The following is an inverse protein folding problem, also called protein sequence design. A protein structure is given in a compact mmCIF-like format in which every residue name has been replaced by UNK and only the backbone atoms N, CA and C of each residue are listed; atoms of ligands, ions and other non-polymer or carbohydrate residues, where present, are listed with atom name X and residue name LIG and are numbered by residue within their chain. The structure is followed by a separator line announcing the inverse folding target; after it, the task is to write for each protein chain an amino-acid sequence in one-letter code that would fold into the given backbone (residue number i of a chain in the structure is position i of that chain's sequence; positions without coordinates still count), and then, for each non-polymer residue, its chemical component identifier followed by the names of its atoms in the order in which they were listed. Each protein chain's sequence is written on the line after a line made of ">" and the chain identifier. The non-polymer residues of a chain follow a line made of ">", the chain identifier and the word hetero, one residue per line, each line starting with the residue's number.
data_IF_983004724689
#
_entry.id   IF_983004724689
#
_cell.length_a   1.000
_cell.length_b   1.000
_cell.length_c   1.000
_cell.angle_alpha   90.00
_cell.angle_beta   90.00
_cell.angle_gamma   90.00
#
_symmetry.space_group_name_H-M   'P 1'
#
loop_
_entity.id
_entity.type
_entity.pdbx_description
1 polymer ?
#
# COMPACT_ATOMS: atom_id res chain seq x y z
N UNK A 1 19.75 -10.16 -12.19
CA UNK A 1 18.99 -10.94 -13.22
C UNK A 1 19.64 -10.95 -14.76
N UNK A 2 19.24 -11.60 -15.99
CA UNK A 2 19.80 -11.54 -17.26
C UNK A 2 19.04 -11.04 -18.28
N UNK A 3 18.90 -9.82 -18.47
CA UNK A 3 17.83 -8.70 -19.65
C UNK A 3 18.46 -8.81 -20.73
N UNK A 4 17.86 -9.43 -21.67
CA UNK A 4 17.73 -9.48 -23.41
C UNK A 4 18.37 -7.51 -23.82
N UNK A 5 18.36 -7.80 -25.02
CA UNK A 5 18.71 -6.57 -26.00
C UNK A 5 17.80 -5.83 -26.17
N UNK A 6 16.66 -6.54 -26.72
CA UNK A 6 15.31 -5.96 -26.87
C UNK A 6 14.35 -5.42 -25.63
N UNK A 7 14.79 -5.97 -24.32
CA UNK A 7 13.79 -5.32 -22.91
C UNK A 7 15.45 -4.54 -22.42
N UNK A 8 16.70 -4.45 -23.16
CA UNK A 8 16.99 -3.33 -22.61
C UNK A 8 16.71 -2.15 -23.27
N UNK A 9 16.36 -1.86 -24.34
CA UNK A 9 16.44 -1.18 -25.76
C UNK A 9 14.96 -0.38 -25.15
N UNK A 10 14.14 -1.28 -24.71
CA UNK A 10 13.40 -0.49 -24.84
C UNK A 10 12.87 0.07 -23.41
N UNK A 11 13.40 -0.66 -21.62
CA UNK A 11 13.92 0.41 -20.90
C UNK A 11 14.73 1.81 -21.19
N UNK A 12 15.67 1.60 -22.14
CA UNK A 12 16.27 3.08 -22.32
C UNK A 12 15.05 3.93 -22.87
N UNK A 13 14.20 3.72 -23.80
CA UNK A 13 13.16 4.68 -24.39
C UNK A 13 11.98 4.82 -23.40
N UNK A 14 11.59 4.23 -22.59
CA UNK A 14 10.91 4.47 -21.34
C UNK A 14 11.46 5.29 -20.12
N UNK A 15 13.12 5.17 -20.42
CA UNK A 15 13.65 6.13 -19.36
C UNK A 15 13.49 7.62 -19.64
N UNK A 16 14.43 7.66 -21.14
CA UNK A 16 14.26 8.81 -22.03
C UNK A 16 13.02 9.47 -22.02
N UNK A 17 11.90 8.75 -22.17
CA UNK A 17 11.05 8.91 -22.16
C UNK A 17 9.89 10.23 -20.65
N UNK A 18 10.78 9.63 -19.90
CA UNK A 18 10.34 9.40 -18.30
C UNK A 18 11.08 10.76 -17.81
N UNK A 19 12.38 10.92 -17.90
CA UNK A 19 13.68 11.57 -17.68
C UNK A 19 14.12 12.39 -18.16
N UNK A 20 13.60 12.35 -19.75
CA UNK A 20 14.35 13.33 -21.15
C UNK A 20 15.95 13.07 -20.34
N UNK A 21 16.05 11.91 -20.39
CA UNK A 21 17.76 11.26 -20.57
C UNK A 21 18.20 10.44 -21.24
N UNK A 22 19.19 10.00 -21.79
CA UNK A 22 19.33 9.13 -22.68
C UNK A 22 20.70 8.81 -22.66
N UNK A 23 20.37 7.63 -21.88
CA UNK A 23 21.53 6.29 -21.58
C UNK A 23 21.89 5.40 -21.86
N UNK A 24 23.72 5.24 -21.79
CA UNK A 24 24.00 4.37 -22.55
C UNK A 24 23.89 2.82 -21.95
N UNK A 25 23.63 1.93 -22.96
CA UNK A 25 22.93 0.03 -22.71
C UNK A 25 23.49 -0.07 -21.75
N UNK A 26 24.62 0.12 -21.25
CA UNK A 26 25.45 -0.67 -20.23
C UNK A 26 24.75 -0.34 -18.67
N UNK A 27 24.23 0.76 -18.61
CA UNK A 27 23.87 1.76 -17.39
C UNK A 27 22.60 1.07 -17.91
N UNK A 28 21.38 1.13 -18.74
CA UNK A 28 20.32 1.27 -19.05
C UNK A 28 20.64 -0.51 -18.51
N UNK A 29 20.76 -1.61 -18.48
CA UNK A 29 20.93 -2.67 -18.11
C UNK A 29 21.04 -2.93 -16.66
N UNK A 30 22.32 -2.24 -16.09
CA UNK A 30 22.60 -1.55 -14.66
C UNK A 30 21.03 -1.28 -14.42
N UNK A 31 20.49 0.18 -14.40
CA UNK A 31 19.88 0.43 -13.81
C UNK A 31 18.26 -0.38 -13.48
N UNK A 32 18.02 -1.01 -15.08
CA UNK A 32 17.21 -2.13 -14.97
C UNK A 32 17.17 -3.12 -14.20
N UNK A 33 17.84 -3.72 -14.02
CA UNK A 33 18.35 -5.08 -13.06
C UNK A 33 18.42 -4.27 -11.80
N UNK A 34 18.96 -3.27 -11.17
CA UNK A 34 18.58 -2.92 -9.94
C UNK A 34 17.33 -2.56 -9.31
N UNK A 35 16.26 -2.07 -10.01
CA UNK A 35 15.36 -1.54 -10.39
C UNK A 35 13.60 -3.25 -10.11
N UNK A 36 14.51 -4.29 -10.97
CA UNK A 36 13.66 -5.55 -11.13
C UNK A 36 13.87 -6.05 -9.55
N UNK A 37 14.94 -5.87 -8.86
CA UNK A 37 15.24 -6.53 -7.69
C UNK A 37 14.55 -5.81 -6.51
N UNK A 38 14.78 -4.62 -6.39
CA UNK A 38 13.66 -3.85 -5.64
C UNK A 38 12.18 -4.02 -5.73
N UNK A 39 11.90 -4.20 -7.05
CA UNK A 39 10.68 -4.53 -7.10
C UNK A 39 10.03 -5.85 -6.49
N UNK A 40 11.19 -6.70 -6.76
CA UNK A 40 11.13 -8.65 -6.19
C UNK A 40 10.98 -8.25 -4.38
N UNK A 41 12.08 -7.24 -3.61
CA UNK A 41 12.11 -7.50 -2.53
C UNK A 41 10.34 -6.48 -2.06
N UNK A 42 10.15 -5.56 -2.79
CA UNK A 42 9.40 -4.75 -2.61
C UNK A 42 7.84 -6.11 -2.69
N UNK A 43 7.70 -6.54 -3.89
CA UNK A 43 6.90 -7.64 -3.51
C UNK A 43 6.70 -9.08 -2.81
N UNK A 44 7.30 -8.86 -1.84
CA UNK A 44 7.34 -10.16 -1.16
C UNK A 44 6.58 -9.85 -0.07
N UNK A 45 5.52 -10.46 0.33
CA UNK A 45 4.56 -10.26 0.99
C UNK A 45 5.21 -9.89 2.45
N UNK A 46 4.87 -8.77 3.17
CA UNK A 46 5.74 -8.31 4.33
C UNK A 46 5.18 -8.98 5.35
N UNK A 47 5.49 -10.20 5.95
CA UNK A 47 6.05 -11.25 6.73
C UNK A 47 4.67 -11.03 7.94
N UNK A 48 3.91 -12.36 8.21
CA UNK A 48 2.82 -12.24 8.28
C UNK A 48 2.16 -11.09 9.17
N UNK A 49 2.13 -9.87 8.82
CA UNK A 49 1.37 -9.13 9.77
C UNK A 49 0.84 -9.81 10.91
N UNK A 50 1.69 -9.60 12.49
CA UNK A 50 1.20 -9.87 13.58
C UNK A 50 -0.15 -9.29 13.93
N UNK A 51 -0.93 -9.60 13.04
CA UNK A 51 -2.85 -9.77 13.32
C UNK A 51 -3.08 -10.81 14.08
N UNK A 52 -2.17 -10.98 15.60
CA UNK A 52 -2.55 -12.04 16.71
C UNK A 52 -1.51 -11.14 17.29
N UNK A 53 -2.27 -10.36 18.24
CA UNK A 53 -3.08 -11.08 19.18
C UNK A 53 -4.13 -9.79 19.78
N UNK A 54 -5.51 -10.10 19.83
CA UNK A 54 -6.26 -9.10 20.29
C UNK A 54 -7.46 -8.54 19.21
N UNK A 55 -8.37 -9.62 18.95
CA UNK A 55 -9.49 -9.36 18.56
C UNK A 55 -10.32 -8.78 20.04
N UNK A 56 -10.30 -7.48 20.30
CA UNK A 56 -11.61 -7.49 21.19
C UNK A 56 -13.27 -7.85 21.20
N UNK A 57 -13.45 -9.05 21.72
CA UNK A 57 -14.87 -8.99 21.37
C UNK A 57 -15.21 -8.24 21.74
N UNK A 58 -15.95 -7.83 20.67
CA UNK A 58 -17.11 -7.01 20.05
C UNK A 58 -18.22 -6.46 21.47
N UNK A 59 -17.98 -7.14 22.48
CA UNK A 59 -18.54 -7.02 23.58
C UNK A 59 -17.97 -6.12 24.86
N UNK A 60 -16.92 -5.58 24.65
CA UNK A 60 -16.27 -4.70 25.11
C UNK A 60 -16.11 -3.43 25.65
N UNK A 61 -16.56 -2.99 23.91
CA UNK A 61 -16.82 -1.49 23.07
C UNK A 61 -18.07 -1.09 23.73
N UNK A 62 -19.20 -1.63 23.85
CA UNK A 62 -20.54 -1.42 24.70
C UNK A 62 -20.40 -0.85 26.08
N UNK A 63 -19.27 -1.40 26.78
CA UNK A 63 -19.08 -1.35 28.01
C UNK A 63 -18.59 0.35 28.51
N UNK A 64 -17.74 0.78 27.45
CA UNK A 64 -16.60 2.10 27.43
C UNK A 64 -17.73 3.19 26.67
N UNK A 65 -18.64 2.82 26.77
CA UNK A 65 -19.75 4.24 25.77
C UNK A 65 -20.42 4.96 27.06
N UNK A 66 -20.24 6.20 27.48
CA UNK A 66 -20.57 7.03 28.76
C UNK A 66 -22.10 6.55 28.66
N UNK A 67 -22.54 6.52 29.32
CA UNK A 67 -24.49 6.26 29.40
C UNK A 67 -24.80 7.81 29.00
N UNK A 68 -24.53 7.76 27.80
CA UNK A 68 -25.47 9.28 27.42
C UNK A 68 -27.16 9.02 27.94
N UNK A 69 -27.46 9.73 28.75
CA UNK A 69 -28.57 9.96 29.55
C UNK A 69 -29.29 10.97 28.49
N UNK A 70 -29.92 10.27 27.35
CA UNK A 70 -30.84 11.29 26.64
C UNK A 70 -31.98 11.59 27.57
N UNK A 71 -31.62 13.09 27.59
CA UNK A 71 -33.28 13.63 27.72
C UNK A 71 -34.29 13.12 27.51
N UNK A 72 -35.42 13.07 28.28
CA UNK A 72 -36.48 12.80 28.43
C UNK A 72 -37.21 13.34 27.13
N UNK A 73 -38.06 12.36 25.68
CA UNK A 73 -38.47 12.83 25.01
C UNK A 73 -39.60 14.18 25.94
N UNK A 74 -39.73 15.13 24.92
CA UNK A 74 -40.62 15.97 24.57
C UNK A 74 -41.77 15.05 23.71
N UNK A 75 -43.08 15.19 24.50
CA UNK A 75 -44.09 14.33 23.72
C UNK A 75 -45.39 15.20 24.97
N UNK A 76 -45.82 16.12 24.54
CA UNK A 76 -47.32 16.48 24.69
C UNK A 76 -48.44 15.49 24.10
N UNK A 77 -49.23 15.87 25.20
CA UNK A 77 -50.57 15.01 24.25
C UNK A 77 -51.29 15.80 23.43
N UNK A 78 -51.94 15.11 22.19
CA UNK A 78 -53.35 16.40 22.13
C UNK A 78 -54.37 15.55 22.44
N UNK A 79 -55.79 16.72 23.45
CA UNK A 79 -56.72 15.83 23.29
C UNK A 79 -57.28 17.53 24.17
#
# INVERSE_FOLDING_TARGET
>A
MQLKEDEIREFSALWQQKFGEAIPPAVARQRATELLELYHLLAQPLGPTRMGDSQPSQHEVLSLLPKIKRGRGSSGPLH
#
